data_IF_078266884545
#
_entry.id   IF_078266884545
#
_cell.length_a   1.000
_cell.length_b   1.000
_cell.length_c   1.000
_cell.angle_alpha   90.00
_cell.angle_beta   90.00
_cell.angle_gamma   90.00
#
_symmetry.space_group_name_H-M   'P 1'
#
loop_
_entity.id
_entity.type
_entity.pdbx_description
1 polymer ?
#
# COMPACT_ATOMS: atom_id res chain seq x y z
N UNK A 1 19.27 2.18 -2.46
CA UNK A 1 18.09 1.92 -3.19
C UNK A 1 17.13 1.88 -2.28
N UNK A 2 15.95 2.98 -2.76
CA UNK A 2 14.81 3.53 -1.78
C UNK A 2 14.01 2.19 -1.62
N UNK A 3 13.36 2.55 -0.55
CA UNK A 3 12.31 0.97 -0.05
C UNK A 3 11.05 1.85 -1.03
N UNK A 4 9.88 1.09 -1.07
CA UNK A 4 8.65 1.22 -1.52
C UNK A 4 7.84 1.45 -0.37
N UNK A 5 7.23 2.74 -0.58
CA UNK A 5 6.59 2.76 0.87
C UNK A 5 5.03 2.29 0.61
N UNK A 6 4.79 1.43 2.13
CA UNK A 6 3.25 1.26 1.72
C UNK A 6 2.79 1.54 2.55
N UNK A 7 1.76 3.19 2.56
CA UNK A 7 0.48 3.50 3.12
C UNK A 7 -0.82 2.14 3.78
N UNK A 8 -0.73 2.39 4.75
CA UNK A 8 -1.89 1.24 5.38
C UNK A 8 -2.85 2.65 6.46
N UNK A 9 -3.45 2.18 6.99
CA UNK A 9 -4.60 2.83 7.66
C UNK A 9 -4.49 2.46 9.13
N UNK A 10 -3.85 2.99 9.93
CA UNK A 10 -4.21 3.03 11.68
C UNK A 10 -5.63 1.76 11.69
N UNK A 11 -5.22 1.25 12.66
CA UNK A 11 -6.58 0.72 13.40
C UNK A 11 -7.17 1.33 14.12
N UNK A 12 -8.86 0.93 14.41
CA UNK A 12 -9.31 1.50 15.36
C UNK A 12 -9.83 3.10 15.06
N UNK A 13 -9.95 3.38 14.16
CA UNK A 13 -10.64 4.76 13.62
C UNK A 13 -12.13 4.87 13.59
N UNK A 14 -12.35 6.08 14.17
CA UNK A 14 -13.76 7.08 13.76
C UNK A 14 -14.11 6.98 12.32
N UNK A 15 -15.24 6.20 11.86
CA UNK A 15 -15.86 6.71 10.97
C UNK A 15 -17.54 6.72 10.97
N UNK A 16 -17.90 7.08 11.63
CA UNK A 16 -19.29 7.05 12.61
C UNK A 16 -19.76 7.05 13.67
N UNK A 17 -21.35 7.08 14.13
CA UNK A 17 -21.02 6.45 15.30
C UNK A 17 -21.55 5.46 15.66
N UNK A 18 -20.89 4.83 16.79
CA UNK A 18 -20.76 3.55 17.29
C UNK A 18 -19.33 3.51 18.01
N UNK A 19 -18.91 1.40 17.29
CA UNK A 19 -17.39 1.16 17.29
C UNK A 19 -16.78 1.94 16.32
N UNK A 20 -15.07 1.85 16.86
CA UNK A 20 -14.04 2.02 15.96
C UNK A 20 -14.20 1.28 14.63
N UNK A 21 -13.49 1.40 13.75
CA UNK A 21 -13.27 0.69 12.23
C UNK A 21 -12.12 0.26 12.05
N UNK A 22 -12.31 -1.26 11.36
CA UNK A 22 -10.52 -0.86 10.39
C UNK A 22 -10.78 -1.49 9.07
N UNK A 23 -9.74 -1.03 8.39
CA UNK A 23 -10.32 -0.94 6.61
C UNK A 23 -9.81 -2.54 6.60
N UNK A 24 -10.60 -3.25 5.78
CA UNK A 24 -10.78 -4.67 5.08
C UNK A 24 -9.23 -5.06 4.61
N UNK A 25 -8.81 -4.34 3.59
CA UNK A 25 -8.17 -4.26 2.47
C UNK A 25 -6.19 -4.11 3.55
N UNK A 26 -6.22 -3.14 3.91
CA UNK A 26 -4.90 -3.02 4.98
C UNK A 26 -5.41 -3.44 6.20
N UNK A 27 -5.83 -4.31 6.29
CA UNK A 27 -5.80 -5.68 7.57
C UNK A 27 -5.27 -6.79 6.90
N UNK A 28 -5.92 -7.19 5.29
CA UNK A 28 -5.16 -8.13 4.80
C UNK A 28 -4.15 -8.07 4.33
N UNK A 29 -3.19 -6.71 4.00
CA UNK A 29 -2.03 -6.80 3.37
C UNK A 29 -1.21 -6.50 5.08
N UNK A 30 -1.58 -6.43 6.49
CA UNK A 30 -1.30 -6.63 7.68
C UNK A 30 -0.92 -7.94 8.22
N UNK A 31 -1.85 -8.60 7.70
CA UNK A 31 -1.38 -10.42 7.45
C UNK A 31 -0.51 -10.68 6.38
N UNK A 32 -0.93 -10.13 5.45
CA UNK A 32 0.35 -10.15 4.52
C UNK A 32 1.88 -10.06 5.02
N UNK A 33 2.04 -9.11 5.35
CA UNK A 33 3.68 -8.83 6.26
C UNK A 33 3.94 -9.28 7.61
N UNK A 34 2.53 -10.33 8.42
CA UNK A 34 2.66 -11.08 9.21
C UNK A 34 3.07 -12.61 8.64
N UNK A 35 3.09 -13.23 7.85
CA UNK A 35 2.66 -14.21 6.76
C UNK A 35 4.76 -14.50 6.26
N UNK A 36 4.90 -12.89 6.01
CA UNK A 36 5.81 -12.61 4.98
C UNK A 36 7.21 -11.59 5.86
N UNK A 37 7.71 -11.62 6.98
CA UNK A 37 8.11 -10.84 7.95
C UNK A 37 9.07 -10.17 7.21
N UNK A 38 10.03 -10.98 5.91
CA UNK A 38 11.05 -10.12 5.40
C UNK A 38 10.44 -8.90 5.09
N UNK A 39 9.30 -8.59 4.47
CA UNK A 39 8.74 -7.18 3.67
C UNK A 39 9.16 -6.51 4.45
N UNK A 40 8.99 -6.31 5.63
CA UNK A 40 8.81 -5.26 6.69
C UNK A 40 10.95 -4.41 6.75
N UNK A 41 11.47 -5.41 6.25
CA UNK A 41 12.84 -4.89 5.96
C UNK A 41 13.05 -4.53 4.39
N UNK A 42 12.38 -4.74 3.78
CA UNK A 42 12.61 -4.03 2.15
C UNK A 42 11.47 -3.53 1.85
N UNK A 43 10.18 -3.30 2.60
CA UNK A 43 9.79 -1.88 2.64
C UNK A 43 9.58 -1.05 3.43
N UNK A 44 8.96 0.08 3.48
CA UNK A 44 8.88 1.59 4.67
C UNK A 44 7.28 1.55 4.31
N UNK A 45 6.99 0.49 6.09
CA UNK A 45 5.67 0.44 6.02
C UNK A 45 4.79 1.64 6.74
N UNK A 46 4.00 2.10 6.39
CA UNK A 46 3.83 3.78 7.06
C UNK A 46 2.06 3.57 7.61
N UNK A 47 1.75 3.88 8.30
CA UNK A 47 0.72 4.01 9.09
C UNK A 47 -0.19 5.19 9.30
N UNK A 48 -1.15 5.87 8.22
CA UNK A 48 -1.66 6.98 8.34
C UNK A 48 -2.95 7.07 9.00
N UNK A 49 -3.47 8.26 9.23
CA UNK A 49 -4.33 8.72 10.04
C UNK A 49 -6.46 8.37 9.04
N UNK A 50 -7.32 8.20 9.37
CA UNK A 50 -8.31 7.88 8.57
C UNK A 50 -8.76 9.27 7.97
N UNK A 51 -8.79 10.30 8.61
CA UNK A 51 -9.55 11.42 8.09
C UNK A 51 -8.57 11.63 6.58
N UNK A 52 -9.50 12.25 5.81
CA UNK A 52 -8.73 12.97 4.42
C UNK A 52 -8.79 14.31 4.77
N UNK A 53 -7.18 15.21 4.32
CA UNK A 53 -6.63 14.59 3.28
C UNK A 53 -5.46 14.34 3.90
N UNK A 54 -4.97 12.89 3.59
CA UNK A 54 -4.20 12.04 4.03
C UNK A 54 -2.28 12.56 3.42
N UNK A 55 -2.17 13.95 3.92
CA UNK A 55 -0.89 14.85 3.19
C UNK A 55 -0.26 13.95 2.75
N UNK A 56 0.48 13.04 3.52
CA UNK A 56 1.50 12.23 2.92
C UNK A 56 1.72 11.59 1.68
N UNK A 57 0.52 10.90 1.51
CA UNK A 57 0.45 10.26 0.49
C UNK A 57 -0.12 11.58 -0.73
N UNK A 58 -0.76 12.48 -0.30
CA UNK A 58 -1.10 13.50 -1.15
C UNK A 58 0.21 14.19 -1.78
N UNK A 59 0.87 14.20 -0.89
CA UNK A 59 2.20 15.24 -1.19
C UNK A 59 3.10 13.72 -2.11
N UNK A 60 3.03 12.50 -2.17
CA UNK A 60 3.83 11.79 -3.31
C UNK A 60 2.58 11.66 -4.68
N UNK A 61 1.52 11.48 -4.55
CA UNK A 61 0.72 10.82 -5.49
C UNK A 61 -0.86 11.80 -6.16
N UNK A 62 -0.63 12.74 -5.56
CA UNK A 62 -1.99 13.48 -5.33
C UNK A 62 -3.39 13.19 -4.82
N UNK A 63 -4.34 14.44 -4.34
CA UNK A 63 -5.41 13.88 -3.29
C UNK A 63 -6.29 13.14 -4.01
N UNK A 64 -6.14 12.90 -5.76
CA UNK A 64 -7.54 11.60 -6.01
C UNK A 64 -6.64 10.43 -5.67
N UNK A 65 -5.62 9.84 -5.27
CA UNK A 65 -4.69 8.83 -5.46
C UNK A 65 -4.77 8.11 -3.83
N UNK A 66 -4.95 8.98 -2.50
CA UNK A 66 -5.20 9.18 -1.46
C UNK A 66 -5.60 7.62 -0.86
N UNK A 67 -6.18 7.16 -1.45
CA UNK A 67 -6.35 5.54 -0.96
C UNK A 67 -5.75 5.01 -0.14
N UNK A 68 -6.21 3.95 0.81
CA UNK A 68 -5.47 2.83 1.63
C UNK A 68 -6.24 1.67 1.07
N UNK A 69 -5.27 0.85 0.81
CA UNK A 69 -3.88 0.45 0.82
C UNK A 69 -3.54 0.66 -0.44
N UNK A 70 -2.28 1.62 -0.30
CA UNK A 70 -1.56 2.21 -1.56
C UNK A 70 0.06 1.90 -1.27
N UNK A 71 0.72 1.25 -2.38
CA UNK A 71 2.28 1.44 -2.42
C UNK A 71 2.88 2.30 -3.29
N UNK A 72 3.39 3.39 -2.95
CA UNK A 72 4.42 4.04 -3.57
C UNK A 72 5.83 3.33 -4.11
N UNK A 73 6.32 3.38 -5.67
CA UNK A 73 6.94 2.30 -5.91
C UNK A 73 8.39 3.50 -5.81
N UNK A 74 9.72 3.04 -5.38
CA UNK A 74 10.34 3.92 -4.95
C UNK A 74 11.57 4.05 -6.55
N UNK A 75 11.91 3.19 -6.89
CA UNK A 75 12.77 3.31 -8.13
C UNK A 75 12.31 3.32 -9.67
N UNK A 76 10.68 3.07 -9.57
CA UNK A 76 10.20 2.99 -10.78
C UNK A 76 9.79 1.20 -10.94
N UNK A 77 8.76 0.83 -11.86
CA UNK A 77 8.28 -0.31 -11.46
C UNK A 77 9.14 -1.73 -12.55
N UNK A 78 9.64 -2.55 -11.95
CA UNK A 78 10.59 -3.71 -11.93
C UNK A 78 9.84 -3.80 -14.01
N UNK A 79 10.62 -3.84 -14.76
CA UNK A 79 10.07 -4.31 -16.24
C UNK A 79 9.34 -6.05 -16.09
N UNK A 80 9.34 -6.38 -15.31
CA UNK A 80 9.25 -8.50 -15.45
C UNK A 80 7.57 -8.16 -13.81
N UNK A 81 7.06 -6.96 -13.90
CA UNK A 81 6.05 -6.95 -13.08
C UNK A 81 4.99 -6.79 -14.83
N UNK A 82 3.93 -7.70 -14.26
CA UNK A 82 3.10 -8.12 -15.43
C UNK A 82 1.46 -8.28 -14.20
N UNK A 83 0.76 -7.87 -15.27
CA UNK A 83 -0.60 -8.07 -14.70
C UNK A 83 -1.44 -7.08 -13.69
N UNK A 84 -0.56 -6.20 -13.04
CA UNK A 84 -0.85 -5.20 -11.68
C UNK A 84 -0.75 -3.90 -12.40
N UNK A 85 -2.31 -2.95 -12.48
CA UNK A 85 -2.34 -1.94 -12.85
C UNK A 85 -1.05 -0.69 -12.18
N UNK A 86 -0.69 0.01 -12.55
CA UNK A 86 0.49 0.89 -11.84
C UNK A 86 -0.26 2.16 -12.54
N UNK A 87 -0.78 2.94 -11.55
CA UNK A 87 -0.75 4.43 -11.91
C UNK A 87 0.77 5.05 -11.54
N UNK A 88 0.42 6.30 -12.63
CA UNK A 88 1.41 7.32 -12.35
C UNK A 88 0.95 8.75 -11.85
N UNK A 89 1.63 9.74 -11.35
CA UNK A 89 1.32 10.31 -11.15
C UNK A 89 3.17 11.52 -10.89
N UNK A 90 3.21 12.81 -11.57
CA UNK A 90 4.30 13.59 -11.37
C UNK A 90 6.18 12.29 -11.64
N UNK A 91 6.02 11.04 -12.50
CA UNK A 91 6.83 10.37 -12.67
C UNK A 91 6.88 9.37 -11.49
N UNK A 92 6.04 9.16 -10.35
CA UNK A 92 6.41 8.62 -8.99
C UNK A 92 4.88 7.29 -9.39
N UNK A 93 5.56 6.16 -9.67
CA UNK A 93 4.78 5.20 -9.92
C UNK A 93 3.97 4.95 -8.58
N UNK A 94 2.61 4.07 -8.42
CA UNK A 94 2.13 3.29 -7.33
C UNK A 94 0.62 2.38 -7.90
N UNK A 95 0.74 1.61 -6.72
CA UNK A 95 -0.57 0.38 -6.71
C UNK A 95 -1.48 0.60 -5.63
N UNK A 96 -2.69 0.48 -5.99
CA UNK A 96 -3.42 0.48 -5.18
C UNK A 96 -4.00 -0.95 -4.71
N UNK A 97 -5.07 -0.88 -3.92
CA UNK A 97 -6.14 -1.79 -3.74
C UNK A 97 -4.99 -3.56 -2.57
N UNK A 98 -5.31 -3.97 -1.86
CA UNK A 98 -4.47 -4.64 -1.41
C UNK A 98 -4.23 -6.48 -2.52
N UNK A 99 -5.12 -6.68 -3.24
CA UNK A 99 -5.27 -7.47 -4.31
C UNK A 99 -3.71 -7.21 -5.44
N UNK A 100 -4.04 -5.78 -6.15
CA UNK A 100 -3.20 -5.59 -6.94
C UNK A 100 -1.25 -5.52 -6.44
N UNK A 101 -1.43 -4.76 -4.85
CA UNK A 101 -0.32 -4.92 -3.96
C UNK A 101 0.42 -6.00 -3.86
N UNK A 102 -0.90 -7.16 -3.59
CA UNK A 102 -0.32 -8.71 -2.97
C UNK A 102 0.80 -8.88 -4.32
N UNK A 103 0.24 -9.10 -5.71
CA UNK A 103 0.13 -9.40 -6.80
C UNK A 103 1.51 -8.98 -7.47
N UNK A 104 1.22 -7.59 -7.30
CA UNK A 104 3.05 -6.97 -7.16
C UNK A 104 3.52 -7.59 -6.13
N UNK A 105 3.78 -7.60 -4.89
CA UNK A 105 5.17 -7.85 -3.97
C UNK A 105 5.21 -9.16 -4.02
N UNK A 106 4.37 -10.02 -4.63
CA UNK A 106 4.44 -11.66 -4.97
C UNK A 106 5.61 -11.71 -5.90
N UNK A 107 5.85 -10.90 -7.50
CA UNK A 107 6.52 -10.69 -8.22
C UNK A 107 7.55 -10.13 -8.14
N UNK A 108 7.79 -9.12 -7.49
CA UNK A 108 8.89 -8.78 -6.73
C UNK A 108 9.99 -8.70 -5.57
N UNK A 109 9.22 -9.27 -4.89
CA UNK A 109 9.45 -9.93 -3.12
C UNK A 109 9.49 -11.77 -3.36
N UNK A 110 8.71 -12.37 -4.19
CA UNK A 110 8.55 -13.52 -4.18
C UNK A 110 8.02 -14.33 -3.54
N UNK A 111 6.84 -13.40 -2.69
CA UNK A 111 6.10 -13.94 -1.73
C UNK A 111 4.81 -14.68 -2.39
N UNK A 112 3.78 -15.46 -1.85
CA UNK A 112 2.81 -16.00 -2.38
C UNK A 112 1.73 -15.19 -2.83
N UNK A 113 0.86 -15.69 -4.00
CA UNK A 113 0.35 -14.64 -4.90
C UNK A 113 -1.44 -14.50 -4.17
N UNK A 114 -2.10 -13.56 -4.00
CA UNK A 114 -3.28 -13.29 -3.85
C UNK A 114 -4.10 -14.34 -4.62
N UNK A 115 -5.47 -15.05 -4.32
CA UNK A 115 -6.30 -15.95 -4.88
C UNK A 115 -7.53 -14.88 -4.53
#
# INVERSE_FOLDING_TARGET
MHRDLLFLLKHDFPDGPGASYYCPECAQLTGVLAYYPHLRHVLDVRYVDFPRPRKEIVSLIGEANQSCPVLVIADGPPANVQGVEIGAVNGLHFVSGAEAIGNYLSQVHGIGRPH
#
